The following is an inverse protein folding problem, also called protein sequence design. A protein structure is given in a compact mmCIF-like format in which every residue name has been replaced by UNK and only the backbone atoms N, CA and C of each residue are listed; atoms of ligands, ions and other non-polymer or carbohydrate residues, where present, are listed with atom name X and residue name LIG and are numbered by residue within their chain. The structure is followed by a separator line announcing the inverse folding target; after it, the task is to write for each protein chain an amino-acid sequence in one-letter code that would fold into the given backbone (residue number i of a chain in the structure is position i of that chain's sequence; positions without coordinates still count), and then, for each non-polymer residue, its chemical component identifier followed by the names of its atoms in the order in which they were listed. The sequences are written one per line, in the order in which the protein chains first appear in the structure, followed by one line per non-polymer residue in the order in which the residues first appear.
data_IF_909010385024
#
_entry.id   IF_909010385024
#
_cell.length_a   1.000
_cell.length_b   1.000
_cell.length_c   1.000
_cell.angle_alpha   90.00
_cell.angle_beta   90.00
_cell.angle_gamma   90.00
#
_symmetry.space_group_name_H-M   'P 1'
#
loop_
_entity.id
_entity.type
_entity.pdbx_description
1 polymer ?
#
# COMPACT_ATOMS: atom_id res chain seq x y z
N UNK A 1 -65.91 43.95 67.11
CA UNK A 1 -65.89 45.34 66.37
C UNK A 1 -65.03 44.57 65.24
N UNK A 2 -65.25 44.88 63.77
CA UNK A 2 -64.04 44.67 62.67
C UNK A 2 -63.36 43.62 61.95
N UNK A 3 -63.77 43.11 61.35
CA UNK A 3 -63.41 42.09 60.06
C UNK A 3 -61.83 42.48 59.39
N UNK A 4 -61.46 41.25 59.42
CA UNK A 4 -60.60 42.12 58.29
C UNK A 4 -60.30 40.61 57.58
N UNK A 5 -60.79 40.02 56.06
CA UNK A 5 -60.42 38.99 55.60
C UNK A 5 -58.96 39.06 54.90
N UNK A 6 -58.31 38.11 54.92
CA UNK A 6 -56.38 37.81 54.43
C UNK A 6 -57.13 36.33 53.00
N UNK A 7 -56.86 36.90 51.76
CA UNK A 7 -57.04 35.88 51.01
C UNK A 7 -55.75 35.09 51.05
N UNK A 8 -55.90 34.20 50.50
CA UNK A 8 -54.92 32.69 50.57
C UNK A 8 -53.96 32.53 48.81
N UNK A 9 -53.08 33.10 48.71
CA UNK A 9 -52.52 32.99 47.87
C UNK A 9 -51.56 31.51 47.41
N UNK A 10 -52.04 30.87 46.28
CA UNK A 10 -51.00 29.58 46.67
C UNK A 10 -50.16 30.11 45.08
N UNK A 11 -49.12 29.85 45.57
CA UNK A 11 -47.41 30.09 45.03
C UNK A 11 -47.27 28.89 44.24
N UNK A 12 -47.66 28.80 42.38
CA UNK A 12 -47.43 27.44 42.28
C UNK A 12 -45.38 27.34 42.30
N UNK A 13 -45.29 26.15 42.87
CA UNK A 13 -43.53 25.14 42.62
C UNK A 13 -43.48 25.15 40.75
N UNK A 14 -43.07 25.31 40.18
CA UNK A 14 -42.56 24.73 39.01
C UNK A 14 -41.40 24.52 39.18
N UNK A 15 -41.84 22.94 39.61
CA UNK A 15 -40.31 21.87 39.02
C UNK A 15 -40.18 21.87 37.91
N UNK A 16 -38.83 22.06 37.52
CA UNK A 16 -37.56 22.64 36.36
C UNK A 16 -37.38 20.88 36.50
N UNK A 17 -37.90 19.95 36.36
CA UNK A 17 -37.42 18.64 35.70
C UNK A 17 -36.46 18.81 34.73
N UNK A 18 -34.78 18.74 35.61
CA UNK A 18 -33.46 18.72 34.65
C UNK A 18 -33.20 17.22 33.92
N UNK A 19 -34.00 16.86 32.71
CA UNK A 19 -33.56 15.59 32.14
C UNK A 19 -31.55 15.68 31.73
N UNK A 20 -31.49 14.81 32.79
CA UNK A 20 -29.81 14.69 32.72
C UNK A 20 -29.71 13.73 31.23
N UNK A 21 -30.18 14.21 29.89
CA UNK A 21 -29.31 13.38 29.54
C UNK A 21 -28.00 12.77 29.55
N UNK A 22 -28.51 11.24 29.58
CA UNK A 22 -27.23 10.63 29.83
C UNK A 22 -26.54 10.07 28.30
N UNK A 23 -25.36 10.92 28.36
CA UNK A 23 -24.49 10.64 26.86
C UNK A 23 -23.58 9.66 27.13
N UNK A 24 -23.71 8.63 28.18
CA UNK A 24 -22.63 7.89 28.78
C UNK A 24 -22.21 6.71 27.79
N UNK A 25 -23.05 5.89 26.97
CA UNK A 25 -22.58 4.84 26.04
C UNK A 25 -21.29 4.80 24.94
N UNK A 26 -21.31 6.33 24.16
CA UNK A 26 -20.79 6.38 22.80
C UNK A 26 -18.67 6.65 23.28
N UNK A 27 -18.74 7.41 24.53
CA UNK A 27 -17.48 7.71 25.07
C UNK A 27 -16.85 6.46 26.04
N UNK A 28 -17.26 5.38 25.94
CA UNK A 28 -16.95 4.14 26.81
C UNK A 28 -17.01 3.23 25.58
N UNK A 29 -17.08 3.47 24.72
CA UNK A 29 -16.90 2.19 23.52
C UNK A 29 -15.72 2.79 22.52
N UNK A 30 -15.72 4.12 22.46
CA UNK A 30 -14.64 4.54 22.29
C UNK A 30 -13.17 4.42 22.83
N UNK A 31 -13.12 3.77 24.05
CA UNK A 31 -12.26 3.74 25.27
C UNK A 31 -11.55 2.10 24.74
N UNK A 32 -12.28 1.14 24.46
CA UNK A 32 -12.44 -0.23 24.60
C UNK A 32 -10.58 -0.70 23.31
N UNK A 33 -9.87 -1.61 23.93
CA UNK A 33 -9.00 -1.70 23.01
C UNK A 33 -8.81 -2.86 22.45
N UNK A 34 -8.47 -2.84 21.31
CA UNK A 34 -8.69 -3.10 19.65
C UNK A 34 -7.68 -4.56 19.58
N UNK A 35 -7.85 -6.00 19.38
CA UNK A 35 -6.87 -6.54 18.56
C UNK A 35 -6.80 -7.04 17.30
N UNK A 36 -6.10 -7.00 16.32
CA UNK A 36 -6.04 -7.47 14.98
C UNK A 36 -4.97 -8.03 13.87
N UNK A 37 -4.64 -8.87 13.66
CA UNK A 37 -3.99 -9.57 12.76
C UNK A 37 -3.26 -8.51 11.31
N UNK A 38 -2.11 -7.96 11.16
CA UNK A 38 -1.86 -7.05 10.14
C UNK A 38 -0.74 -7.69 9.50
N UNK A 39 -1.18 -7.35 8.27
CA UNK A 39 -0.04 -8.92 6.99
C UNK A 39 0.50 -7.49 6.42
N UNK A 40 1.96 -7.49 6.33
CA UNK A 40 2.36 -6.61 5.77
C UNK A 40 3.44 -7.16 4.45
N UNK A 41 4.94 -7.02 4.09
CA UNK A 41 5.63 -7.43 3.26
C UNK A 41 6.20 -8.71 3.34
N UNK A 42 6.97 -9.59 2.53
CA UNK A 42 7.51 -10.53 2.57
C UNK A 42 8.78 -10.77 3.61
N UNK A 43 9.21 -9.32 3.85
CA UNK A 43 10.36 -9.46 4.38
C UNK A 43 10.54 -9.10 5.55
N UNK A 44 10.78 -9.34 6.82
CA UNK A 44 10.40 -8.46 8.66
C UNK A 44 11.58 -7.42 8.34
N UNK A 45 10.92 -6.49 8.62
CA UNK A 45 11.74 -5.34 8.70
C UNK A 45 11.61 -4.19 7.39
N UNK A 46 11.42 -5.01 6.47
CA UNK A 46 10.03 -4.27 5.38
C UNK A 46 9.89 -3.26 5.85
N UNK A 47 9.82 -2.22 4.69
CA UNK A 47 8.78 -0.71 4.32
C UNK A 47 7.53 -1.25 5.34
N UNK A 48 6.56 -2.19 4.65
CA UNK A 48 5.45 -2.17 5.05
C UNK A 48 4.91 -3.17 6.40
N UNK A 49 6.23 -3.83 7.15
CA UNK A 49 6.46 -4.36 8.16
C UNK A 49 6.30 -3.26 9.70
N UNK A 50 7.40 -2.72 8.66
CA UNK A 50 7.58 -1.24 9.72
C UNK A 50 6.62 -0.73 9.53
N UNK A 51 6.18 -0.13 8.66
CA UNK A 51 4.49 1.07 8.42
C UNK A 51 3.38 0.25 9.70
N UNK A 52 3.15 -0.41 9.49
CA UNK A 52 2.09 -1.71 10.20
C UNK A 52 2.57 -1.92 11.78
N UNK A 53 4.01 -1.82 12.00
CA UNK A 53 3.90 -1.84 13.51
C UNK A 53 4.04 -0.22 14.00
N UNK A 54 4.19 0.66 13.40
CA UNK A 54 4.02 1.73 13.54
C UNK A 54 2.01 2.17 13.83
N UNK A 55 1.77 1.71 12.88
CA UNK A 55 0.17 1.65 13.08
C UNK A 55 -0.37 1.00 14.08
N UNK A 56 0.34 -0.07 14.65
CA UNK A 56 0.19 -0.40 15.68
C UNK A 56 0.23 0.50 16.96
N UNK A 57 1.67 0.88 17.16
CA UNK A 57 1.80 2.05 18.04
C UNK A 57 0.88 2.52 18.64
N UNK A 58 0.46 3.50 17.16
CA UNK A 58 -0.56 4.50 17.15
C UNK A 58 -1.70 4.23 17.39
N UNK A 59 -2.26 2.90 17.39
CA UNK A 59 -3.31 2.50 18.26
C UNK A 59 -3.32 2.00 19.60
N UNK A 60 -2.18 1.47 19.88
CA UNK A 60 -2.05 0.90 21.35
C UNK A 60 -1.80 2.67 22.21
N UNK A 61 -0.99 3.46 21.62
CA UNK A 61 -0.75 4.54 22.26
C UNK A 61 -2.62 5.41 22.21
N UNK A 62 -3.65 5.49 21.19
CA UNK A 62 -4.78 6.07 21.73
C UNK A 62 -5.58 4.85 22.24
N UNK A 63 -5.65 3.86 22.40
CA UNK A 63 -6.53 2.45 22.93
C UNK A 63 -5.71 1.52 23.62
N UNK A 64 -4.96 2.15 25.17
CA UNK A 64 -4.51 1.33 25.72
C UNK A 64 -4.74 -0.26 25.69
N UNK A 65 -3.62 -0.58 25.76
CA UNK A 65 -3.78 -2.53 26.01
C UNK A 65 -4.82 -3.03 24.83
N UNK A 66 -4.39 -2.25 23.67
CA UNK A 66 -4.34 -3.18 22.06
C UNK A 66 -3.54 -3.76 21.32
N UNK A 67 -3.73 -4.71 20.92
CA UNK A 67 -2.83 -5.59 20.64
C UNK A 67 -2.58 -6.22 18.79
N UNK A 68 -1.60 -5.53 18.04
CA UNK A 68 -1.29 -5.87 16.85
C UNK A 68 -0.37 -6.89 16.47
N UNK A 69 -0.88 -7.99 16.11
CA UNK A 69 0.40 -8.87 15.56
C UNK A 69 0.89 -9.08 14.18
N UNK A 70 1.76 -8.22 13.71
CA UNK A 70 2.38 -7.90 12.40
C UNK A 70 2.91 -9.36 11.79
N UNK A 71 2.12 -9.75 10.79
CA UNK A 71 2.60 -11.14 10.31
C UNK A 71 3.41 -10.60 8.83
N UNK A 72 4.06 -11.54 8.57
CA UNK A 72 4.73 -11.67 6.95
C UNK A 72 3.45 -12.14 5.69
N UNK A 73 3.54 -11.34 4.80
CA UNK A 73 2.66 -11.51 3.71
C UNK A 73 3.57 -11.44 2.34
N UNK A 74 2.69 -11.22 1.36
CA UNK A 74 2.93 -10.92 -0.25
C UNK A 74 1.88 -9.86 -0.43
N UNK A 75 1.74 -8.95 -1.55
CA UNK A 75 1.32 -7.86 -2.11
C UNK A 75 -0.45 -9.14 -2.78
N UNK A 76 0.03 -10.14 -3.43
CA UNK A 76 -0.78 -10.45 -3.88
C UNK A 76 -1.52 -11.62 -3.01
N UNK A 77 -1.33 -12.30 -2.50
CA UNK A 77 -1.99 -13.38 -1.71
C UNK A 77 -2.72 -12.17 -0.37
N UNK A 78 -2.30 -11.09 0.28
CA UNK A 78 -2.52 -10.47 1.17
C UNK A 78 -4.17 -10.21 1.37
N UNK A 79 -4.75 -9.48 -0.33
CA UNK A 79 -6.27 -9.80 0.10
C UNK A 79 -6.77 -10.96 0.20
N UNK A 80 -6.03 -12.40 0.06
CA UNK A 80 -6.65 -13.70 -0.12
C UNK A 80 -6.82 -13.46 1.79
N UNK A 81 -6.02 -13.55 2.33
CA UNK A 81 -5.99 -13.44 3.70
C UNK A 81 -7.00 -12.89 4.47
N UNK A 82 -7.51 -11.69 4.40
CA UNK A 82 -8.62 -10.97 4.36
C UNK A 82 -9.80 -11.57 4.11
N UNK A 83 -9.93 -12.28 2.38
CA UNK A 83 -10.91 -13.18 2.44
C UNK A 83 -11.16 -14.39 3.05
N UNK A 84 -10.54 -15.06 3.50
CA UNK A 84 -10.08 -16.18 4.23
C UNK A 84 -10.17 -16.18 5.86
N UNK A 85 -9.89 -14.87 6.17
CA UNK A 85 -10.39 -14.38 8.10
C UNK A 85 -9.03 -14.92 8.62
N UNK A 86 -7.97 -15.05 7.81
CA UNK A 86 -6.87 -15.26 7.84
C UNK A 86 -5.90 -13.78 8.63
N UNK A 87 -6.19 -12.46 8.18
CA UNK A 87 -6.25 -11.28 8.49
C UNK A 87 -6.93 -10.37 8.74
N UNK A 88 -6.82 -9.12 9.22
CA UNK A 88 -7.64 -8.50 9.64
C UNK A 88 -7.59 -6.64 8.91
N UNK A 89 -6.02 -6.75 8.87
CA UNK A 89 -5.57 -5.77 7.70
C UNK A 89 -4.55 -5.94 7.20
N UNK A 90 -4.19 -5.34 6.08
CA UNK A 90 -3.14 -5.76 5.39
C UNK A 90 -2.99 -4.16 4.30
N UNK A 91 -1.44 -4.50 3.60
CA UNK A 91 -1.07 -3.54 2.58
C UNK A 91 -0.91 -4.35 1.38
N UNK A 92 -1.30 -3.57 0.58
CA UNK A 92 -1.09 -4.13 -1.35
C UNK A 92 -0.72 -3.15 -2.13
N UNK A 93 -1.02 -3.21 -3.22
CA UNK A 93 -1.25 -2.45 -4.36
C UNK A 93 -2.25 -2.13 -4.72
N UNK A 94 -2.96 -1.02 -5.57
CA UNK A 94 -3.90 -0.74 -6.47
C UNK A 94 -4.00 -1.62 -7.33
N UNK A 95 -3.26 -2.30 -8.24
CA UNK A 95 -3.60 -2.99 -9.18
C UNK A 95 -4.23 -4.41 -8.56
N UNK A 96 -3.67 -4.64 -6.94
CA UNK A 96 -4.11 -6.01 -6.95
C UNK A 96 -5.62 -5.64 -6.01
N UNK A 97 -5.86 -4.09 -5.90
CA UNK A 97 -7.09 -4.14 -5.33
C UNK A 97 -8.59 -4.26 -6.24
N UNK A 98 -8.00 -4.14 -7.78
CA UNK A 98 -8.15 -3.69 -9.05
C UNK A 98 -8.80 -5.26 -9.16
N UNK A 99 -8.14 -5.89 -9.52
CA UNK A 99 -8.09 -7.35 -9.82
C UNK A 99 -8.81 -8.03 -8.62
N UNK A 100 -8.80 -7.82 -7.72
CA UNK A 100 -9.59 -8.55 -6.25
C UNK A 100 -11.16 -7.84 -6.55
N UNK A 101 -11.46 -6.53 -6.97
CA UNK A 101 -12.70 -6.55 -7.43
C UNK A 101 -13.58 -7.30 -8.53
N UNK A 102 -12.58 -7.38 -9.23
CA UNK A 102 -13.02 -8.01 -10.83
C UNK A 102 -13.10 -9.14 -10.74
N UNK A 103 -12.19 -10.14 -10.16
CA UNK A 103 -12.25 -10.92 -10.21
C UNK A 103 -10.72 -11.71 -11.13
N UNK A 104 -10.36 -10.90 -11.69
CA UNK A 104 -9.12 -11.02 -12.52
C UNK A 104 -7.72 -11.50 -12.01
N UNK A 105 -6.89 -11.96 -12.80
CA UNK A 105 -5.68 -12.42 -12.39
C UNK A 105 -4.87 -11.26 -11.78
N UNK A 106 -4.69 -11.93 -10.68
CA UNK A 106 -4.11 -12.97 -10.23
C UNK A 106 -5.62 -13.80 -9.40
N UNK A 107 -6.09 -12.94 -8.97
CA UNK A 107 -7.15 -13.81 -8.55
C UNK A 107 -8.17 -14.60 -9.70
N UNK A 108 -9.40 -15.55 -9.09
CA UNK A 108 -9.95 -16.46 -9.99
C UNK A 108 -11.48 -15.71 -10.00
N UNK A 109 -11.81 -14.99 -8.46
CA UNK A 109 -13.19 -14.19 -8.72
C UNK A 109 -13.03 -13.34 -8.22
N UNK A 110 -13.96 -12.38 -8.46
CA UNK A 110 -14.00 -11.52 -6.90
C UNK A 110 -13.80 -11.48 -5.83
N UNK A 111 -13.01 -10.91 -5.05
CA UNK A 111 -13.06 -11.20 -3.33
C UNK A 111 -14.56 -9.87 -2.97
N UNK A 112 -14.83 -10.48 -1.97
CA UNK A 112 -16.06 -10.24 -1.60
C UNK A 112 -15.94 -9.53 -0.08
N UNK A 113 -14.93 -10.39 0.71
CA UNK A 113 -14.96 -9.91 2.32
C UNK A 113 -13.88 -8.87 1.92
N UNK A 114 -13.34 -7.91 1.14
CA UNK A 114 -12.45 -7.19 1.37
C UNK A 114 -12.71 -5.70 1.03
N UNK A 115 -12.36 -4.47 1.58
CA UNK A 115 -12.62 -3.33 1.81
C UNK A 115 -11.47 -2.26 1.93
N UNK A 116 -11.28 -1.63 1.23
CA UNK A 116 -10.78 -0.27 1.26
C UNK A 116 -10.21 0.22 3.32
N UNK A 117 -9.32 0.78 3.47
CA UNK A 117 -8.95 1.80 4.49
C UNK A 117 -8.42 2.49 4.22
N UNK A 118 -7.32 2.87 3.75
CA UNK A 118 -6.70 4.04 3.00
C UNK A 118 -5.58 3.40 1.85
N UNK A 119 -5.66 4.99 1.08
CA UNK A 119 -4.67 5.08 0.50
C UNK A 119 -3.64 5.40 1.15
N UNK A 120 -2.24 4.59 0.96
CA UNK A 120 -1.18 5.45 1.74
C UNK A 120 -0.30 6.44 0.88
N UNK A 121 -0.50 6.73 -0.30
CA UNK A 121 -0.31 8.18 -1.41
C UNK A 121 1.07 8.61 -1.43
N UNK A 122 1.77 6.94 -1.41
CA UNK A 122 3.22 6.08 -1.80
C UNK A 122 3.12 5.90 -3.57
N UNK A 123 3.96 6.50 -3.78
CA UNK A 123 4.28 6.05 -5.41
C UNK A 123 5.43 5.02 -5.55
N UNK A 124 5.02 3.86 -5.63
CA UNK A 124 5.82 2.75 -6.34
C UNK A 124 6.13 2.65 -8.06
N UNK A 125 7.44 2.77 -8.20
CA UNK A 125 8.07 2.72 -9.95
C UNK A 125 8.69 1.62 -9.99
N UNK A 126 7.90 0.96 -11.20
CA UNK A 126 8.96 -0.19 -12.07
C UNK A 126 10.02 -0.11 -12.11
N UNK A 127 11.21 -0.33 -12.09
CA UNK A 127 12.41 0.01 -12.73
C UNK A 127 13.01 -1.62 -13.42
N UNK A 128 13.61 -1.23 -14.50
CA UNK A 128 14.19 -2.21 -15.05
C UNK A 128 15.18 -1.51 -15.26
N UNK A 129 16.38 -2.34 -14.37
CA UNK A 129 17.87 -2.13 -14.09
C UNK A 129 18.64 -3.29 -14.76
N UNK A 130 20.02 -2.63 -15.78
CA UNK A 130 20.51 -3.61 -16.19
C UNK A 130 22.07 -3.00 -15.95
N UNK A 131 23.19 -4.15 -16.20
CA UNK A 131 24.45 -3.65 -16.48
C UNK A 131 24.78 -2.80 -17.61
N UNK A 132 25.28 -1.64 -17.42
CA UNK A 132 25.62 -0.63 -18.19
C UNK A 132 26.17 -1.52 -19.65
N UNK A 133 27.38 -2.01 -19.23
CA UNK A 133 27.59 -3.03 -20.58
C UNK A 133 26.91 -3.26 -21.75
N UNK A 134 25.85 -4.25 -21.11
CA UNK A 134 24.75 -4.12 -22.20
C UNK A 134 24.77 -3.30 -23.56
N UNK A 135 24.39 -4.19 -24.82
CA UNK A 135 24.59 -3.03 -26.08
C UNK A 135 22.79 -2.67 -26.24
N UNK A 136 21.79 -2.42 -25.40
CA UNK A 136 20.60 -1.67 -25.49
C UNK A 136 20.69 -0.55 -24.48
N UNK A 137 19.62 -0.07 -25.08
CA UNK A 137 19.12 1.15 -24.29
C UNK A 137 17.60 1.48 -23.94
N UNK A 138 17.33 0.46 -24.42
CA UNK A 138 15.65 0.40 -24.38
C UNK A 138 15.25 -0.97 -23.98
N UNK A 139 13.71 -0.98 -23.30
CA UNK A 139 13.53 -2.65 -23.20
C UNK A 139 12.98 -2.82 -24.41
N UNK A 140 12.56 -2.74 -25.39
CA UNK A 140 12.21 -2.76 -26.70
C UNK A 140 13.09 -3.23 -27.45
N UNK A 141 14.63 -2.84 -27.35
CA UNK A 141 15.52 -2.97 -27.80
C UNK A 141 16.52 -4.54 -27.21
N UNK A 142 15.66 -4.66 -26.49
CA UNK A 142 16.42 -6.16 -25.34
C UNK A 142 15.52 -6.93 -26.00
N UNK A 143 14.23 -6.87 -25.91
CA UNK A 143 12.95 -7.67 -26.42
C UNK A 143 13.60 -7.99 -27.77
N UNK A 144 13.55 -7.19 -29.12
CA UNK A 144 13.50 -7.79 -29.97
C UNK A 144 15.05 -8.20 -30.74
N UNK A 145 16.22 -7.73 -29.80
CA UNK A 145 17.68 -8.37 -30.41
C UNK A 145 17.67 -9.98 -29.11
N UNK A 146 16.66 -10.24 -28.49
CA UNK A 146 16.34 -11.44 -27.94
C UNK A 146 17.85 -11.53 -26.99
N UNK A 147 18.53 -10.86 -26.20
CA UNK A 147 19.77 -10.82 -25.00
C UNK A 147 19.64 -11.24 -24.49
N UNK A 148 20.53 -12.58 -23.96
CA UNK A 148 20.41 -13.34 -22.91
C UNK A 148 20.89 -13.00 -21.65
N UNK A 149 19.95 -12.16 -20.91
CA UNK A 149 20.07 -11.56 -19.66
C UNK A 149 20.10 -12.68 -18.70
N UNK A 150 20.14 -12.19 -17.69
CA UNK A 150 20.64 -13.27 -16.11
C UNK A 150 19.95 -12.20 -15.04
N UNK A 151 18.30 -12.39 -15.08
CA UNK A 151 17.51 -11.44 -14.69
C UNK A 151 17.15 -12.20 -13.26
N UNK A 152 17.12 -10.74 -12.21
CA UNK A 152 16.13 -10.91 -11.35
C UNK A 152 14.69 -10.20 -11.23
N UNK A 153 13.49 -11.30 -11.37
CA UNK A 153 12.27 -11.11 -11.72
C UNK A 153 11.82 -10.92 -10.40
N UNK A 154 12.31 -11.35 -9.19
CA UNK A 154 11.55 -11.28 -8.05
C UNK A 154 10.78 -12.57 -7.52
N UNK A 155 10.52 -12.81 -6.62
CA UNK A 155 9.71 -13.50 -5.75
C UNK A 155 8.53 -14.19 -6.64
N UNK A 156 8.19 -15.29 -7.13
CA UNK A 156 6.52 -15.76 -7.43
C UNK A 156 5.48 -14.94 -6.93
N UNK A 157 4.60 -14.22 -6.91
CA UNK A 157 3.44 -13.50 -6.51
C UNK A 157 3.59 -12.18 -6.28
N UNK A 158 5.11 -11.71 -6.47
CA UNK A 158 5.41 -9.90 -5.80
C UNK A 158 4.76 -9.26 -7.17
N UNK A 159 4.29 -8.43 -6.79
CA UNK A 159 4.13 -7.38 -8.17
C UNK A 159 4.86 -7.29 -8.94
N UNK A 160 5.76 -7.02 -8.87
CA UNK A 160 6.88 -6.47 -9.66
C UNK A 160 6.99 -8.17 -10.82
N UNK A 161 7.00 -9.47 -10.12
CA UNK A 161 7.16 -10.46 -11.15
C UNK A 161 6.17 -10.45 -11.85
N UNK A 162 4.98 -10.25 -11.20
CA UNK A 162 3.34 -10.00 -12.40
C UNK A 162 3.30 -9.39 -13.49
N UNK A 163 3.69 -8.47 -13.22
CA UNK A 163 3.99 -7.15 -14.08
C UNK A 163 4.97 -6.93 -15.24
N UNK A 164 5.71 -7.56 -14.68
CA UNK A 164 7.48 -8.28 -15.45
C UNK A 164 6.72 -9.22 -16.62
N UNK A 165 5.93 -10.10 -16.31
CA UNK A 165 5.34 -11.06 -17.27
C UNK A 165 4.47 -10.32 -17.78
N UNK A 166 3.87 -9.36 -17.68
CA UNK A 166 2.60 -9.01 -18.47
C UNK A 166 3.62 -7.89 -19.73
N UNK A 167 4.92 -7.61 -18.89
CA UNK A 167 5.83 -6.55 -19.98
C UNK A 167 6.21 -7.40 -20.93
N UNK A 168 6.90 -8.62 -20.74
CA UNK A 168 7.04 -9.38 -21.52
C UNK A 168 6.17 -10.06 -22.82
N UNK A 169 5.05 -10.67 -22.28
CA UNK A 169 4.00 -10.81 -23.07
C UNK A 169 3.54 -9.58 -24.05
N UNK A 170 3.30 -8.74 -23.89
CA UNK A 170 3.42 -7.45 -25.07
C UNK A 170 4.30 -7.56 -26.36
N UNK A 171 5.35 -8.70 -25.77
CA UNK A 171 6.48 -8.85 -26.67
C UNK A 171 5.76 -10.00 -27.57
N UNK A 172 4.84 -11.19 -26.81
CA UNK A 172 4.73 -12.45 -26.82
C UNK A 172 5.93 -12.99 -26.28
N UNK A 173 6.18 -13.02 -25.46
CA UNK A 173 7.38 -13.79 -25.01
C UNK A 173 7.19 -13.54 -23.19
N UNK A 174 7.90 -14.66 -22.78
CA UNK A 174 7.59 -15.29 -21.23
C UNK A 174 9.06 -15.05 -20.70
N UNK A 175 8.79 -15.34 -19.01
CA UNK A 175 10.20 -15.83 -18.52
C UNK A 175 11.25 -16.84 -19.24
N UNK A 176 10.53 -18.02 -19.39
CA UNK A 176 11.22 -19.10 -20.15
C UNK A 176 12.02 -18.84 -21.35
N UNK A 177 11.70 -17.72 -22.02
CA UNK A 177 12.09 -17.56 -23.57
C UNK A 177 13.50 -16.92 -23.70
N UNK A 178 13.50 -16.03 -21.95
CA UNK A 178 14.58 -15.23 -21.52
C UNK A 178 15.96 -16.66 -21.45
N UNK A 179 15.40 -18.06 -21.13
CA UNK A 179 16.09 -19.03 -20.70
C UNK A 179 16.33 -19.75 -22.37
N UNK A 180 15.61 -19.99 -23.05
CA UNK A 180 15.77 -20.21 -24.49
C UNK A 180 16.90 -19.37 -25.00
N UNK A 181 16.65 -17.88 -25.21
CA UNK A 181 18.08 -16.90 -25.57
C UNK A 181 19.32 -17.58 -25.08
N UNK A 182 19.52 -18.16 -24.33
CA UNK A 182 20.78 -18.80 -23.45
C UNK A 182 20.87 -17.59 -21.87
N UNK A 183 19.98 -16.53 -21.92
CA UNK A 183 20.00 -16.36 -20.35
C UNK A 183 19.17 -17.16 -19.32
N UNK A 184 19.11 -16.34 -18.03
CA UNK A 184 18.40 -16.95 -16.88
C UNK A 184 17.73 -16.04 -16.37
N UNK A 185 16.51 -16.55 -15.27
CA UNK A 185 15.61 -15.35 -14.41
C UNK A 185 15.53 -16.48 -12.87
N UNK A 186 15.68 -15.21 -12.47
CA UNK A 186 15.47 -16.06 -10.71
C UNK A 186 15.13 -15.08 -9.90
N UNK A 187 14.97 -16.00 -8.94
CA UNK A 187 14.44 -14.46 -7.43
C UNK A 187 16.05 -14.44 -6.69
N UNK A 188 16.39 -13.46 -6.09
CA UNK A 188 17.48 -13.66 -5.50
C UNK A 188 17.06 -12.59 -4.05
N UNK A 189 17.98 -12.44 -2.95
CA UNK A 189 17.40 -11.49 -1.74
C UNK A 189 18.71 -10.10 -2.09
N UNK A 190 17.97 -9.34 -1.20
CA UNK A 190 18.69 -8.03 -1.56
C UNK A 190 19.62 -7.82 -1.45
N UNK A 191 20.33 -8.82 -0.14
CA UNK A 191 21.50 -8.50 0.02
C UNK A 191 22.79 -9.77 -0.77
N UNK A 192 22.21 -10.55 -1.71
CA UNK A 192 23.14 -11.11 -2.42
C UNK A 192 23.33 -10.60 -3.77
N UNK A 193 22.40 -9.32 -4.14
CA UNK A 193 21.96 -9.13 -5.62
C UNK A 193 23.36 -8.55 -5.74
N UNK A 194 23.95 -7.30 -5.06
CA UNK A 194 25.17 -6.40 -5.68
C UNK A 194 26.34 -7.31 -6.20
N UNK A 195 26.12 -8.48 -5.26
CA UNK A 195 27.76 -8.97 -5.21
C UNK A 195 27.56 -10.24 -6.78
N UNK A 196 26.17 -10.22 -7.08
CA UNK A 196 25.84 -10.72 -7.88
C UNK A 196 25.68 -10.50 -9.16
N UNK A 197 25.82 -9.06 -9.15
CA UNK A 197 26.15 -8.36 -10.22
C UNK A 197 27.54 -7.98 -10.64
N UNK A 198 28.04 -7.69 -9.38
CA UNK A 198 29.62 -7.71 -9.79
C UNK A 198 30.37 -8.83 -10.51
N UNK A 199 29.57 -10.16 -9.84
CA UNK A 199 30.46 -11.17 -10.85
C UNK A 199 29.83 -11.59 -11.97
N UNK A 200 29.25 -10.82 -12.44
CA UNK A 200 28.30 -10.57 -13.45
C UNK A 200 27.21 -12.32 -13.65
N UNK A 201 26.93 -12.79 -12.35
CA UNK A 201 26.17 -13.94 -12.33
C UNK A 201 24.13 -13.34 -12.32
N UNK A 202 24.64 -12.02 -12.10
CA UNK A 202 23.02 -11.19 -12.61
C UNK A 202 23.78 -10.06 -13.87
N UNK A 203 22.74 -9.72 -14.22
CA UNK A 203 22.72 -8.24 -15.04
C UNK A 203 21.60 -7.86 -15.82
N UNK A 204 20.68 -8.02 -14.51
CA UNK A 204 19.47 -7.15 -14.82
C UNK A 204 18.22 -7.36 -13.68
N UNK A 205 17.61 -6.64 -13.46
CA UNK A 205 16.69 -6.28 -12.55
C UNK A 205 15.61 -6.06 -12.32
N UNK A 206 14.19 -6.54 -11.94
CA UNK A 206 13.16 -6.19 -12.27
C UNK A 206 12.70 -5.62 -10.91
N UNK A 207 12.24 -4.43 -10.55
CA UNK A 207 11.62 -3.97 -9.18
C UNK A 207 10.63 -3.96 -9.19
N UNK A 208 9.53 -3.33 -8.62
CA UNK A 208 8.51 -2.14 -8.38
C UNK A 208 8.52 -1.73 -6.99
N UNK A 209 8.90 -0.41 -6.29
CA UNK A 209 8.56 0.07 -4.97
C UNK A 209 8.84 1.34 -4.66
N UNK A 210 8.46 1.85 -3.94
CA UNK A 210 7.79 3.29 -3.41
C UNK A 210 9.33 4.15 -3.31
N UNK A 211 9.42 5.28 -3.46
CA UNK A 211 10.55 6.11 -3.53
C UNK A 211 11.91 5.72 -3.94
N UNK A 212 13.03 5.99 -2.89
CA UNK A 212 14.33 5.61 -3.35
C UNK A 212 14.30 4.65 -2.57
N UNK A 213 14.75 3.43 -3.15
CA UNK A 213 14.58 1.75 -2.07
C UNK A 213 16.01 1.55 -2.23
N UNK A 214 16.44 1.47 -0.74
CA UNK A 214 18.42 1.61 -0.12
C UNK A 214 18.91 0.11 -1.06
N UNK A 215 18.33 -0.62 -0.97
CA UNK A 215 19.03 -2.15 -2.45
C UNK A 215 19.62 -1.83 -3.50
N UNK A 216 18.31 -0.86 -4.25
CA UNK A 216 19.07 0.03 -5.60
C UNK A 216 20.00 1.01 -5.26
N UNK A 217 20.20 1.52 -4.25
CA UNK A 217 21.13 3.10 -3.75
C UNK A 217 22.44 1.94 -3.54
N UNK A 218 22.14 0.92 -2.96
CA UNK A 218 23.54 0.51 -2.50
C UNK A 218 24.18 -0.54 -4.05
N UNK A 219 23.55 -1.26 -5.32
CA UNK A 219 23.25 -1.57 -6.24
C UNK A 219 24.14 -0.65 -7.11
N UNK A 220 23.63 0.80 -7.22
CA UNK A 220 24.60 1.75 -7.70
C UNK A 220 25.65 2.28 -7.64
N UNK A 221 25.65 2.19 -6.18
CA UNK A 221 27.09 2.30 -5.66
C UNK A 221 28.54 1.53 -6.08
N UNK A 222 28.10 0.39 -6.03
CA UNK A 222 28.73 -1.21 -6.31
C UNK A 222 28.81 -1.38 -7.86
N UNK A 223 27.93 -1.48 -8.53
CA UNK A 223 27.85 -1.75 -10.05
C UNK A 223 27.85 -0.81 -10.92
N UNK A 224 27.99 -0.95 -11.96
CA UNK A 224 27.41 0.06 -13.19
C UNK A 224 26.00 -0.69 -14.00
N UNK A 225 25.32 0.14 -13.88
CA UNK A 225 23.91 0.11 -14.07
C UNK A 225 23.59 1.33 -14.87
N UNK A 226 22.31 0.79 -15.62
CA UNK A 226 21.65 1.92 -16.47
C UNK A 226 20.04 1.40 -16.08
N UNK A 227 18.99 2.36 -16.29
CA UNK A 227 18.04 2.19 -16.57
C UNK A 227 17.57 1.54 -17.95
N UNK A 228 16.30 0.91 -18.08
CA UNK A 228 15.61 0.85 -19.74
C UNK A 228 14.26 1.14 -19.36
N UNK A 229 14.75 2.27 -20.32
CA UNK A 229 12.83 2.79 -20.56
C UNK A 229 12.32 1.59 -21.64
N UNK A 230 10.86 1.82 -21.10
CA UNK A 230 10.20 0.69 -21.87
C UNK A 230 9.15 1.63 -22.52
N UNK A 231 8.78 1.58 -23.84
CA UNK A 231 7.92 2.25 -24.95
C UNK A 231 6.74 2.56 -24.79
N UNK A 232 6.08 3.88 -24.41
CA UNK A 232 4.83 4.98 -24.61
C UNK A 232 3.32 3.70 -24.77
N UNK A 233 4.09 3.35 -26.01
CA UNK A 233 2.79 2.03 -26.56
C UNK A 233 2.40 0.29 -25.50
N UNK A 234 4.04 0.01 -25.10
CA UNK A 234 4.04 -0.77 -24.16
C UNK A 234 3.30 -0.57 -22.57
N UNK A 235 3.75 0.49 -22.01
CA UNK A 235 2.85 1.61 -21.26
C UNK A 235 1.69 1.65 -20.77
N UNK A 236 0.97 2.15 -21.85
CA UNK A 236 -0.47 2.53 -22.05
C UNK A 236 -0.77 1.01 -22.14
N UNK A 237 -0.62 0.07 -22.75
CA UNK A 237 -1.49 -1.37 -22.76
C UNK A 237 -1.39 -2.38 -21.86
N UNK A 238 -0.39 -1.74 -21.39
CA UNK A 238 -0.03 -3.09 -19.49
C UNK A 238 -1.02 -1.55 -18.56
N UNK A 239 -0.94 -0.71 -18.35
CA UNK A 239 -1.66 0.43 -17.43
C UNK A 239 -3.01 0.34 -18.01
N UNK A 240 -3.46 -0.35 -18.98
CA UNK A 240 -4.80 -0.27 -19.26
C UNK A 240 -5.58 -1.48 -19.13
N UNK A 241 -4.72 -2.26 -18.75
CA UNK A 241 -5.18 -4.00 -18.36
C UNK A 241 -5.17 -4.04 -16.39
N UNK A 242 -3.87 -3.57 -16.24
CA UNK A 242 -3.69 -2.95 -14.54
C UNK A 242 -4.64 -2.00 -13.91
N UNK A 243 -5.10 -1.00 -14.37
CA UNK A 243 -5.45 -0.21 -13.70
C UNK A 243 -4.34 0.76 -13.01
N UNK A 244 -3.09 0.35 -13.23
CA UNK A 244 -2.23 1.17 -12.66
C UNK A 244 -2.22 2.68 -13.40
N UNK A 245 -1.05 3.25 -13.18
CA UNK A 245 -1.19 4.76 -13.87
C UNK A 245 0.58 4.64 -14.08
N UNK A 246 0.87 5.31 -15.39
CA UNK A 246 2.14 5.77 -16.02
C UNK A 246 2.51 6.91 -14.89
N UNK A 247 3.59 6.88 -14.68
CA UNK A 247 4.74 7.97 -13.90
C UNK A 247 6.06 8.43 -14.49
N UNK A 248 6.74 8.64 -13.85
CA UNK A 248 7.92 8.75 -14.09
C UNK A 248 9.08 8.20 -12.47
N UNK A 249 10.03 7.70 -13.65
CA UNK A 249 11.64 7.73 -12.42
C UNK A 249 12.02 9.14 -12.47
N UNK A 250 12.24 10.07 -11.56
CA UNK A 250 13.18 11.22 -11.73
C UNK A 250 14.65 10.86 -11.81
N UNK A 251 15.44 11.99 -12.95
CA UNK A 251 16.32 11.55 -12.50
C UNK A 251 17.59 12.20 -11.97
N UNK A 252 17.26 13.09 -11.06
CA UNK A 252 18.09 12.90 -9.79
C UNK A 252 18.01 11.58 -8.44
N UNK A 253 16.92 10.66 -9.13
CA UNK A 253 16.79 9.54 -7.95
C UNK A 253 18.28 8.90 -8.25
N UNK A 254 18.76 8.43 -6.74
CA UNK A 254 19.98 7.34 -6.42
C UNK A 254 21.08 8.32 -6.90
N UNK A 255 21.49 9.89 -6.39
CA UNK A 255 22.47 10.62 -6.67
C UNK A 255 22.75 11.30 -8.22
N UNK A 256 22.04 10.90 -8.84
CA UNK A 256 21.46 11.25 -10.12
C UNK A 256 22.04 10.19 -11.35
N UNK A 257 21.94 9.27 -10.52
CA UNK A 257 22.30 7.58 -11.46
C UNK A 257 21.19 7.49 -12.20
N UNK A 258 20.28 7.60 -12.14
CA UNK A 258 18.64 7.72 -13.19
C UNK A 258 19.68 8.32 -14.84
N UNK A 259 19.95 9.84 -14.22
CA UNK A 259 20.49 10.37 -15.09
C UNK A 259 19.29 11.40 -16.28
N UNK A 260 18.24 11.06 -16.24
CA UNK A 260 17.03 11.63 -16.96
C UNK A 260 15.84 11.08 -16.45
N UNK A 261 14.96 11.90 -16.60
CA UNK A 261 13.45 11.25 -16.66
C UNK A 261 12.97 9.93 -17.09
N UNK A 262 13.09 8.56 -16.42
CA UNK A 262 12.19 7.60 -16.99
C UNK A 262 11.04 7.47 -17.09
N UNK A 263 10.05 7.31 -18.02
CA UNK A 263 8.44 6.83 -17.73
C UNK A 263 8.31 5.65 -17.75
N UNK A 264 7.92 5.07 -16.57
CA UNK A 264 7.83 3.57 -16.12
C UNK A 264 5.91 3.69 -15.58
N UNK A 265 5.32 2.15 -15.20
CA UNK A 265 4.65 1.97 -14.49
C UNK A 265 4.94 2.21 -12.98
N UNK A 266 3.50 2.89 -12.41
CA UNK A 266 3.58 3.46 -11.22
C UNK A 266 2.35 2.77 -10.82
N UNK A 267 2.17 2.55 -9.44
CA UNK A 267 0.82 2.00 -8.11
C UNK A 267 1.32 3.00 -7.38
N UNK A 268 0.49 2.40 -6.27
CA UNK A 268 0.25 3.47 -4.75
C UNK A 268 -0.04 1.65 -4.12
N UNK A 269 0.52 2.25 -2.45
CA UNK A 269 0.09 1.23 -1.57
C UNK A 269 -1.54 1.40 -1.13
N UNK A 270 -2.07 0.33 -0.95
CA UNK A 270 -3.32 0.53 -0.56
C UNK A 270 -3.88 -0.26 0.74
N UNK A 271 -4.43 0.68 2.02
CA UNK A 271 -4.30 -0.14 3.09
C UNK A 271 -6.26 -0.95 2.92
N UNK A 272 -6.01 -2.06 3.52
CA UNK A 272 -6.93 -2.93 3.29
C UNK A 272 -7.45 -3.51 4.65
N UNK A 273 -9.23 -3.71 4.87
CA UNK A 273 -9.49 -4.44 5.72
C UNK A 273 -10.21 -5.44 5.39
N UNK A 274 -10.28 -6.42 6.15
CA UNK A 274 -11.77 -7.37 5.86
C UNK A 274 -13.02 -6.65 6.45
N UNK A 275 -13.84 -6.79 5.12
CA UNK A 275 -15.22 -6.46 4.98
C UNK A 275 -15.96 -6.25 6.23
N UNK A 276 -15.75 -7.83 7.18
CA UNK A 276 -16.56 -7.86 8.33
C UNK A 276 -15.94 -7.67 10.02
N UNK A 277 -15.03 -7.08 9.62
CA UNK A 277 -14.77 -6.64 10.79
C UNK A 277 -15.18 -5.45 11.72
N UNK A 278 -15.83 -4.87 12.91
CA UNK A 278 -16.99 -3.84 13.38
C UNK A 278 -16.04 -2.58 12.88
N UNK A 279 -17.17 -1.87 12.57
CA UNK A 279 -17.39 -1.06 12.05
C UNK A 279 -16.50 0.31 13.56
N UNK A 280 -16.39 0.16 14.30
CA UNK A 280 -16.18 0.69 15.86
C UNK A 280 -14.49 0.64 15.22
N UNK A 281 -13.98 -0.27 15.08
CA UNK A 281 -12.75 -1.19 15.02
C UNK A 281 -11.95 -0.21 14.42
N UNK A 282 -12.83 -0.45 12.95
CA UNK A 282 -12.29 0.41 11.81
C UNK A 282 -12.39 1.54 11.79
N UNK A 283 -13.38 2.32 12.34
CA UNK A 283 -13.01 3.58 12.66
C UNK A 283 -11.86 4.17 13.57
N UNK A 284 -12.04 3.15 15.11
CA UNK A 284 -10.23 3.17 16.03
C UNK A 284 -9.34 3.64 15.27
N UNK A 285 -9.01 2.58 14.79
CA UNK A 285 -7.58 2.38 13.11
C UNK A 285 -7.38 3.54 12.30
N UNK A 286 -8.38 3.79 11.49
CA UNK A 286 -8.46 5.12 10.97
C UNK A 286 -8.43 6.00 11.49
N UNK A 287 -9.22 6.54 12.79
CA UNK A 287 -8.51 7.69 13.42
C UNK A 287 -6.95 7.61 13.88
N UNK A 288 -6.53 6.44 14.39
CA UNK A 288 -5.36 6.22 14.95
C UNK A 288 -4.23 6.70 13.76
N UNK A 289 -4.60 6.36 12.64
CA UNK A 289 -3.69 6.28 11.29
C UNK A 289 -3.59 8.09 10.78
N UNK A 290 -4.94 8.66 10.91
CA UNK A 290 -5.21 9.95 10.28
C UNK A 290 -4.72 10.78 11.07
N UNK A 291 -5.18 10.34 12.26
CA UNK A 291 -4.38 11.23 13.72
C UNK A 291 -3.12 11.80 13.55
N UNK A 292 -2.23 10.41 13.98
CA UNK A 292 -0.78 10.07 13.74
C UNK A 292 0.29 9.95 12.71
N UNK A 293 -0.21 10.43 11.63
CA UNK A 293 -0.08 10.46 10.09
C UNK A 293 1.85 10.65 10.12
N UNK A 294 1.85 12.15 10.91
CA UNK A 294 3.04 12.43 11.19
C UNK A 294 4.32 11.69 11.33
N UNK A 295 3.70 11.32 12.78
CA UNK A 295 4.44 9.99 13.36
C UNK A 295 5.03 8.75 12.73
N UNK A 296 3.76 8.40 11.90
CA UNK A 296 4.22 7.48 10.67
C UNK A 296 4.64 7.99 9.93
N UNK A 297 5.30 9.01 9.28
CA UNK A 297 6.50 9.63 8.49
C UNK A 297 7.80 9.50 8.98
N UNK A 298 8.07 9.44 10.28
CA UNK A 298 9.31 9.58 10.84
C UNK A 298 9.47 7.77 10.98
N UNK A 299 8.61 7.18 11.06
CA UNK A 299 8.95 5.57 11.49
C UNK A 299 9.03 5.32 9.72
N UNK A 300 8.29 5.66 9.13
CA UNK A 300 8.27 5.48 7.78
C UNK A 300 8.33 6.08 6.74
N UNK A 301 9.50 6.66 6.13
CA UNK A 301 10.12 7.59 5.40
C UNK A 301 9.61 7.58 3.63
N UNK A 302 9.39 6.56 3.32
CA UNK A 302 8.46 6.31 1.93
C UNK A 302 7.27 6.60 2.28
N UNK A 303 6.63 7.11 3.32
CA UNK A 303 4.83 7.04 3.57
C UNK A 303 5.07 9.18 3.66
N UNK A 304 6.06 9.95 3.56
CA UNK A 304 6.30 11.17 4.16
C UNK A 304 5.09 11.68 2.71
N UNK A 305 4.44 11.41 1.90
CA UNK A 305 3.59 11.99 0.81
C UNK A 305 2.06 11.78 1.93
N UNK A 306 2.07 10.59 2.35
CA UNK A 306 1.00 10.04 3.47
C UNK A 306 0.44 11.52 3.97
N UNK A 307 -0.94 11.74 3.39
CA UNK A 307 -1.80 13.40 3.84
C UNK A 307 -3.06 12.90 4.09
N UNK A 308 -3.80 13.32 5.31
CA UNK A 308 -5.32 12.69 5.84
C UNK A 308 -5.93 13.28 4.38
N UNK A 309 -5.91 14.02 3.65
CA UNK A 309 -7.22 14.94 2.60
C UNK A 309 -6.86 13.53 1.22
N UNK A 310 -6.08 12.92 1.24
CA UNK A 310 -5.28 12.05 -0.07
C UNK A 310 -5.94 10.60 0.76
N UNK A 311 -6.17 9.93 1.71
CA UNK A 311 -6.22 8.66 2.24
C UNK A 311 -7.24 8.15 1.89
N UNK A 312 -8.51 8.68 1.62
CA UNK A 312 -9.60 8.01 1.03
C UNK A 312 -9.73 8.54 -0.62
N UNK A 313 -8.96 8.93 -1.55
CA UNK A 313 -8.37 8.65 -2.80
C UNK A 313 -8.18 7.88 -3.92
N UNK A 314 -8.84 7.80 -5.12
CA UNK A 314 -8.28 6.90 -6.00
C UNK A 314 -8.21 5.21 -5.29
N UNK A 315 -9.35 4.52 -4.72
CA UNK A 315 -9.50 3.20 -3.99
C UNK A 315 -10.36 2.88 -4.65
N UNK A 316 -9.85 1.62 -5.71
CA UNK A 316 -10.46 0.69 -6.34
C UNK A 316 -12.08 -0.09 -5.67
N UNK A 317 -11.77 -0.33 -4.55
CA UNK A 317 -12.68 -1.04 -3.73
C UNK A 317 -13.30 0.29 -2.53
N UNK A 318 -14.48 -0.20 -2.29
CA UNK A 318 -15.35 1.04 -1.66
C UNK A 318 -14.74 0.71 0.09
N UNK A 319 -14.68 2.11 0.50
CA UNK A 319 -14.37 1.90 1.95
C UNK A 319 -15.02 0.87 2.94
N UNK A 320 -14.51 0.41 3.83
CA UNK A 320 -15.19 0.35 5.42
C UNK A 320 -16.07 1.27 5.68
N UNK A 321 -17.39 0.75 6.04
CA UNK A 321 -18.10 1.48 6.51
C UNK A 321 -17.78 2.56 7.84
N UNK A 322 -16.97 1.79 8.53
CA UNK A 322 -16.25 2.28 10.01
C UNK A 322 -15.29 3.94 9.01
N UNK A 323 -14.69 2.96 8.27
CA UNK A 323 -13.61 4.42 7.68
C UNK A 323 -14.02 5.28 7.11
N UNK A 324 -14.99 4.94 6.01
CA UNK A 324 -15.97 5.98 5.61
C UNK A 324 -16.65 7.11 6.64
N UNK A 325 -17.48 6.47 7.72
CA UNK A 325 -17.68 7.44 8.88
C UNK A 325 -16.57 8.42 9.30
N UNK A 326 -15.54 7.96 9.37
CA UNK A 326 -14.64 8.79 10.08
C UNK A 326 -13.94 10.38 9.41
N UNK A 327 -13.75 9.67 7.50
CA UNK A 327 -13.46 10.26 6.74
C UNK A 327 -14.75 11.51 6.54
N UNK A 328 -15.96 11.19 6.33
CA UNK A 328 -17.17 12.54 6.24
C UNK A 328 -16.81 13.29 7.03
N UNK A 329 -17.28 11.87 8.52
CA UNK A 329 -17.03 13.17 10.16
C UNK A 329 -16.26 14.02 10.03
N UNK A 330 -14.75 14.33 9.48
CA UNK A 330 -13.81 15.22 9.43
C UNK A 330 -13.53 15.95 8.51
N UNK A 331 -14.27 16.11 7.34
CA UNK A 331 -14.41 16.67 6.27
C UNK A 331 -13.38 15.55 5.06
N UNK A 332 -12.74 15.08 5.38
CA UNK A 332 -11.58 14.23 4.11
C UNK A 332 -12.69 13.90 3.28
N UNK A 333 -13.58 13.93 2.85
CA UNK A 333 -14.85 13.09 1.96
C UNK A 333 -16.10 14.08 2.12
N UNK A 334 -16.77 13.93 0.56
CA UNK A 334 -18.06 14.70 0.71
C UNK A 334 -19.32 13.52 0.52
#
# INVERSE_FOLDING_TARGET
MSLLHKAITLSGACAIGLTLAFAAPAAAEDAKPINFRAVGGAVLGGTWNVGLTGVGKLVNDRYPGSAINVLQGASVSNPLRLEQNAADVTLTQTFNTVAARDGKAPYKKPLKNVASLANMNDTSRLSIIVSADLPVNTFDELMEKKLPVRLDRGAKGTLHNVVGAMLLAEYGYTYDDITKWGGAHTAVSANDRVGMFQDGTLNAYLTLGPGQQSHIQELVLNAKVKWLPVSDKVLKSVTAKTGQSIGVIPADFYGGAVGRDIPCITDSTVMLVRKNMPDADVYKITKAIVEGFEELHAVQPTWKTLVPEHMADNLALPLHPGAERFYREHGYMA
#
